data_IF_340994432599
#
_entry.id   IF_340994432599
#
_cell.length_a   1.000
_cell.length_b   1.000
_cell.length_c   1.000
_cell.angle_alpha   90.00
_cell.angle_beta   90.00
_cell.angle_gamma   90.00
#
_symmetry.space_group_name_H-M   'P 1'
#
loop_
_entity.id
_entity.type
_entity.pdbx_description
1 polymer ?
#
# COMPACT_ATOMS: atom_id res chain seq x y z
N UNK A 1 -5.14 -14.38 6.43
CA UNK A 1 -5.74 -14.97 5.44
C UNK A 1 -5.82 -16.10 4.91
N UNK A 2 -7.00 -16.76 4.47
CA UNK A 2 -7.01 -18.03 4.15
C UNK A 2 -5.75 -18.14 3.17
N UNK A 3 -5.23 -19.56 3.77
CA UNK A 3 -3.79 -20.13 3.04
C UNK A 3 -4.50 -20.41 1.48
N UNK A 4 -2.94 -20.58 0.83
CA UNK A 4 -3.13 -20.38 -0.96
C UNK A 4 -3.94 -19.27 -1.56
N UNK A 5 -4.91 -18.57 -1.49
CA UNK A 5 -5.57 -17.81 -1.81
C UNK A 5 -4.69 -16.66 -2.37
N UNK A 6 -4.40 -16.12 -3.70
CA UNK A 6 -4.10 -15.38 -4.15
C UNK A 6 -4.80 -13.98 -4.53
N UNK A 7 -4.49 -12.55 -3.97
CA UNK A 7 -5.27 -11.33 -4.01
C UNK A 7 -4.68 -10.62 -5.81
N UNK A 8 -5.02 -9.47 -5.98
CA UNK A 8 -4.77 -9.14 -6.88
C UNK A 8 -3.65 -7.68 -6.16
N UNK A 9 -2.65 -6.90 -6.65
CA UNK A 9 -2.09 -5.91 -5.77
C UNK A 9 -2.53 -4.95 -6.85
N UNK A 10 -2.65 -3.70 -5.79
CA UNK A 10 -3.18 -2.01 -6.80
C UNK A 10 -2.24 -1.29 -6.49
N UNK A 11 -1.30 -0.55 -6.91
CA UNK A 11 -0.71 0.71 -6.16
C UNK A 11 -1.50 1.63 -5.94
N UNK A 12 -1.13 2.35 -4.42
CA UNK A 12 -1.91 3.50 -4.46
C UNK A 12 -2.55 4.26 -5.18
N UNK A 13 -1.51 4.97 -6.04
CA UNK A 13 -1.80 6.13 -7.20
C UNK A 13 -2.71 5.66 -8.00
N UNK A 14 -2.94 4.06 -8.54
CA UNK A 14 -4.36 3.94 -9.22
C UNK A 14 -5.36 3.74 -8.40
N UNK A 15 -5.00 3.35 -7.22
CA UNK A 15 -6.36 3.29 -6.64
C UNK A 15 -7.33 5.00 -5.82
N UNK A 16 -6.30 6.15 -6.40
CA UNK A 16 -6.79 7.39 -6.00
C UNK A 16 -8.33 7.49 -6.47
N UNK A 17 -8.26 8.23 -5.13
CA UNK A 17 -9.88 9.19 -5.98
C UNK A 17 -9.74 10.20 -7.14
N UNK A 18 -10.58 10.43 -8.09
CA UNK A 18 -10.51 11.16 -8.47
C UNK A 18 -9.70 12.35 -8.47
N UNK A 19 -10.42 13.15 -7.67
CA UNK A 19 -10.02 14.77 -7.18
C UNK A 19 -8.77 14.46 -6.29
N UNK A 20 -7.91 14.01 -5.79
CA UNK A 20 -7.09 13.75 -4.96
C UNK A 20 -5.34 13.66 -5.42
N UNK A 21 -4.39 14.55 -4.88
CA UNK A 21 -3.23 14.19 -5.57
C UNK A 21 -2.47 12.65 -5.61
N UNK A 22 -1.82 12.49 -6.69
CA UNK A 22 -1.08 11.45 -6.62
C UNK A 22 -0.48 10.91 -5.55
N UNK A 23 0.43 11.85 -5.38
CA UNK A 23 1.77 11.88 -4.12
C UNK A 23 0.87 11.45 -2.54
N UNK A 24 -0.02 12.24 -2.16
CA UNK A 24 -1.08 11.94 -1.31
C UNK A 24 -1.64 10.26 -1.27
N UNK A 25 -2.16 10.01 -2.44
CA UNK A 25 -2.60 8.64 -2.51
C UNK A 25 -1.61 7.64 -2.52
N UNK A 26 -0.41 8.09 -3.21
CA UNK A 26 0.81 6.88 -2.87
C UNK A 26 1.43 6.86 -1.37
N UNK A 27 0.99 7.87 -0.53
CA UNK A 27 1.83 7.93 1.02
C UNK A 27 0.25 7.36 1.65
N UNK A 28 -0.97 6.63 0.99
CA UNK A 28 -2.57 6.44 1.07
C UNK A 28 -2.77 7.62 2.65
N UNK A 29 -2.38 8.60 2.52
CA UNK A 29 -3.46 9.48 3.47
C UNK A 29 -5.06 9.23 3.43
N UNK A 30 -5.53 9.84 4.39
CA UNK A 30 -6.69 9.76 4.76
C UNK A 30 -7.60 9.95 3.50
N UNK A 31 -9.09 9.90 2.98
CA UNK A 31 -9.69 10.32 2.30
C UNK A 31 -9.14 10.01 0.64
N UNK A 32 -8.11 9.65 0.16
CA UNK A 32 -7.36 10.06 -0.62
C UNK A 32 -7.34 8.57 -1.82
N UNK A 33 -8.08 7.29 -1.45
CA UNK A 33 -7.95 6.15 -2.10
C UNK A 33 -9.70 5.54 -2.21
N UNK A 34 -9.80 5.15 -3.31
CA UNK A 34 -11.37 5.09 -3.67
C UNK A 34 -11.65 3.35 -3.69
N UNK A 35 -12.35 3.06 -2.26
CA UNK A 35 -12.66 1.86 -2.22
C UNK A 35 -12.98 1.07 -3.18
N UNK A 36 -13.75 1.58 -4.35
CA UNK A 36 -14.18 0.98 -5.38
C UNK A 36 -13.06 0.10 -6.30
N UNK A 37 -11.75 0.71 -5.94
CA UNK A 37 -10.90 0.31 -6.95
C UNK A 37 -9.48 -0.72 -5.91
N UNK A 38 -9.56 -0.35 -4.33
CA UNK A 38 -8.56 -0.93 -3.71
C UNK A 38 -9.54 -2.71 -2.76
N UNK A 39 -11.25 -1.83 -2.56
CA UNK A 39 -11.53 -3.44 -2.53
C UNK A 39 -11.25 -4.92 -2.70
N UNK A 40 -10.79 -5.97 -2.31
CA UNK A 40 -10.41 -7.34 -2.29
C UNK A 40 -9.33 -7.38 -2.95
N UNK A 41 -8.81 -6.16 -2.99
CA UNK A 41 -7.20 -6.15 -2.96
C UNK A 41 -6.04 -6.10 -2.15
N UNK A 42 -4.84 -6.22 -2.43
CA UNK A 42 -3.62 -5.44 -1.63
C UNK A 42 -3.26 -4.27 -1.98
N UNK A 43 -3.86 -3.36 -1.09
CA UNK A 43 -3.17 -1.91 -1.77
C UNK A 43 -1.51 -2.20 -1.40
N UNK A 44 -0.35 -1.02 -2.65
CA UNK A 44 0.99 -0.77 -1.86
C UNK A 44 0.69 0.45 -1.70
N UNK A 45 0.99 0.96 -0.62
CA UNK A 45 1.87 2.38 -0.10
C UNK A 45 2.93 2.52 0.79
N UNK A 46 3.49 3.21 -0.41
CA UNK A 46 4.82 4.10 0.34
C UNK A 46 4.89 4.57 1.77
N UNK A 47 6.26 4.28 2.28
CA UNK A 47 6.51 4.91 3.45
C UNK A 47 6.96 6.47 3.11
N UNK A 48 6.33 7.48 4.37
CA UNK A 48 6.34 9.00 3.95
C UNK A 48 6.38 9.69 5.20
N UNK A 49 5.50 10.73 5.07
CA UNK A 49 5.14 12.08 6.24
C UNK A 49 4.45 11.49 7.29
N UNK A 50 3.58 10.62 7.21
CA UNK A 50 1.91 9.68 7.70
C UNK A 50 2.81 8.49 8.75
N UNK A 51 2.19 8.30 9.54
CA UNK A 51 2.36 6.81 10.68
C UNK A 51 1.87 5.98 9.55
N UNK A 52 2.91 5.08 9.51
CA UNK A 52 3.09 3.67 9.27
C UNK A 52 1.48 2.77 9.49
N UNK A 53 1.36 2.73 10.74
CA UNK A 53 0.22 2.01 10.94
C UNK A 53 -1.04 2.81 10.28
N UNK A 54 -1.48 4.38 10.68
CA UNK A 54 -2.58 4.99 9.69
C UNK A 54 -2.99 4.53 8.10
N UNK A 55 -1.42 4.29 7.42
CA UNK A 55 -1.92 3.58 6.19
C UNK A 55 -2.31 2.74 6.11
N UNK A 56 -2.65 1.42 7.18
CA UNK A 56 -3.19 0.18 7.29
C UNK A 56 -4.76 0.48 7.57
N UNK A 57 -4.40 1.63 8.38
CA UNK A 57 -6.53 2.20 8.71
C UNK A 57 -7.19 2.26 7.49
N UNK A 58 -6.40 3.23 6.42
CA UNK A 58 -7.32 3.82 5.38
C UNK A 58 -7.13 2.31 4.68
N UNK A 59 -5.97 1.71 4.20
CA UNK A 59 -6.17 0.26 3.29
C UNK A 59 -7.60 -0.50 4.32
N UNK A 60 -7.67 -0.75 5.20
CA UNK A 60 -8.82 -1.86 5.90
C UNK A 60 -10.42 -0.54 5.69
N UNK A 61 -10.04 1.10 5.50
CA UNK A 61 -11.06 1.59 5.20
C UNK A 61 -11.71 1.56 3.71
N UNK A 62 -10.77 1.37 2.96
CA UNK A 62 -11.19 1.40 1.62
C UNK A 62 -11.37 -0.37 1.29
N UNK A 63 -11.90 -1.02 2.09
CA UNK A 63 -12.21 -2.90 1.91
C UNK A 63 -10.80 -3.65 1.21
N UNK A 64 -9.60 -3.44 1.34
CA UNK A 64 -8.22 -3.70 0.89
C UNK A 64 -8.18 -5.07 1.53
N UNK A 65 -7.78 -6.17 1.48
CA UNK A 65 -7.55 -7.42 1.97
C UNK A 65 -6.25 -7.14 2.84
N UNK A 66 -5.55 -6.53 2.48
CA UNK A 66 -4.00 -6.25 2.77
C UNK A 66 -3.03 -5.33 2.63
N UNK A 67 -1.74 -4.71 2.90
CA UNK A 67 -1.25 -3.69 2.95
C UNK A 67 0.35 -4.06 2.45
N UNK A 68 0.87 -3.72 1.84
CA UNK A 68 2.55 -3.92 1.66
C UNK A 68 2.81 -2.08 1.68
N UNK A 69 3.89 -2.40 2.94
CA UNK A 69 4.28 -0.92 3.09
C UNK A 69 5.75 -0.84 2.19
N UNK A 70 6.18 -0.51 1.05
CA UNK A 70 7.39 0.37 0.50
C UNK A 70 8.31 1.10 1.42
N UNK A 71 8.94 1.09 1.24
CA UNK A 71 10.05 2.05 2.06
C UNK A 71 10.58 3.22 0.64
N UNK A 72 10.15 4.61 1.29
CA UNK A 72 10.46 5.67 0.83
C UNK A 72 12.37 5.27 0.50
N UNK A 73 13.38 6.09 -0.66
CA UNK A 73 14.30 5.81 -0.38
C UNK A 73 15.71 6.24 0.82
N UNK A 74 15.00 7.16 1.49
CA UNK A 74 16.15 7.64 2.70
C UNK A 74 15.80 6.55 3.96
N UNK A 75 14.77 5.97 3.81
CA UNK A 75 14.21 4.87 4.75
C UNK A 75 14.94 3.64 4.26
N UNK A 76 15.42 3.57 3.58
CA UNK A 76 16.34 2.10 2.64
C UNK A 76 15.69 0.77 3.19
N UNK A 77 16.46 0.15 4.20
CA UNK A 77 16.28 -1.27 4.92
C UNK A 77 15.84 -1.30 5.90
N UNK A 78 15.61 0.36 6.35
CA UNK A 78 14.57 0.15 7.85
C UNK A 78 13.60 -0.40 7.65
N UNK A 79 13.61 -1.49 8.89
CA UNK A 79 12.23 -2.72 9.03
C UNK A 79 11.74 -1.95 10.26
N UNK A 80 10.53 -1.84 10.61
CA UNK A 80 9.94 -1.50 12.15
C UNK A 80 8.87 -2.69 11.93
N UNK A 81 8.71 -3.63 13.24
CA UNK A 81 7.18 -4.17 13.26
C UNK A 81 6.03 -3.68 13.67
N UNK A 82 5.46 -2.67 13.32
CA UNK A 82 4.39 -1.89 13.79
C UNK A 82 3.12 -3.32 13.66
N UNK A 83 2.67 -2.72 14.83
CA UNK A 83 1.17 -3.69 14.50
C UNK A 83 -0.03 -2.93 13.77
N UNK A 84 -0.24 -3.72 12.34
CA UNK A 84 -1.50 -3.08 11.72
C UNK A 84 -2.48 -3.69 11.40
N UNK A 85 -3.86 -3.09 11.34
CA UNK A 85 -5.07 -3.53 11.18
C UNK A 85 -5.64 -4.63 10.65
N UNK A 86 -4.86 -4.75 9.07
CA UNK A 86 -4.96 -6.00 8.45
C UNK A 86 -3.89 -6.86 8.32
N UNK A 87 -3.51 -7.77 7.67
CA UNK A 87 -2.18 -8.05 7.43
C UNK A 87 -1.54 -7.63 6.32
N UNK A 88 -0.39 -6.81 6.53
CA UNK A 88 0.70 -6.01 5.80
C UNK A 88 2.09 -6.52 6.38
N UNK A 89 2.67 -6.39 5.43
CA UNK A 89 4.62 -6.32 5.10
C UNK A 89 5.11 -4.96 4.89
N UNK A 90 5.88 -4.53 5.63
CA UNK A 90 7.40 -3.47 5.10
C UNK A 90 7.89 -4.26 4.62
N UNK A 91 8.59 -3.49 3.09
CA UNK A 91 9.72 -3.95 2.71
C UNK A 91 10.52 -2.75 2.21
N UNK A 92 11.62 -3.49 2.31
CA UNK A 92 12.88 -2.48 1.84
C UNK A 92 12.85 -1.52 0.70
N UNK A 93 13.46 -0.95 0.54
CA UNK A 93 13.26 0.20 -0.79
C UNK A 93 13.63 -0.14 -1.99
N UNK A 94 15.01 -1.55 -1.83
CA UNK A 94 14.75 -2.15 -2.95
C UNK A 94 14.23 -3.30 -3.31
N UNK A 95 13.06 -3.73 -2.51
CA UNK A 95 12.20 -4.67 -2.68
C UNK A 95 11.06 -4.19 -3.31
N UNK A 96 10.98 -3.00 -2.24
CA UNK A 96 9.42 -2.33 -3.18
C UNK A 96 9.69 -2.05 -4.55
N UNK A 97 10.53 -1.57 -5.25
CA UNK A 97 11.25 -0.91 -6.29
C UNK A 97 10.33 -2.06 -7.08
N UNK A 98 10.73 -3.70 -6.67
CA UNK A 98 10.65 -4.55 -7.56
C UNK A 98 9.64 -4.87 -7.54
N UNK A 99 8.29 -4.67 -6.56
CA UNK A 99 7.05 -4.88 -6.03
C UNK A 99 6.53 -4.20 -7.70
N UNK A 100 7.11 -2.31 -7.43
CA UNK A 100 6.43 -1.81 -8.58
C UNK A 100 6.73 -1.85 -9.68
N UNK A 101 7.95 -2.43 -10.39
CA UNK A 101 8.30 -3.11 -11.26
C UNK A 101 7.36 -4.36 -11.85
N UNK A 102 7.53 -5.05 -11.11
CA UNK A 102 6.09 -6.11 -11.56
C UNK A 102 4.87 -5.85 -11.74
N UNK A 103 4.41 -4.91 -10.91
CA UNK A 103 3.00 -4.45 -11.19
C UNK A 103 2.84 -3.75 -12.39
N UNK A 104 3.67 -3.07 -12.85
CA UNK A 104 4.06 -2.77 -14.08
C UNK A 104 4.55 -3.31 -15.44
N UNK A 105 4.86 -4.61 -15.22
CA UNK A 105 4.73 -6.00 -16.00
C UNK A 105 3.88 -6.99 -16.57
N UNK A 106 2.64 -6.50 -15.61
CA UNK A 106 1.60 -7.58 -15.38
C UNK A 106 0.72 -6.68 -15.68
N UNK A 107 -0.45 -6.40 -16.40
CA UNK A 107 -1.68 -6.04 -16.74
C UNK A 107 -2.59 -7.04 -16.10
#
# INVERSE_FOLDING_TARGET
>A
MPEKKLYPLINAADAKLANEPVENATLCLRGTIDPKKAGGKILVCLRGINARMEKSLVALDAGAVGMILCNDEPSGNDLVADPHLLPASQLTYKDGLAIYAYMNSTE
#
